data_IF_658844434173
#
_entry.id   IF_658844434173
#
_cell.length_a   1.000
_cell.length_b   1.000
_cell.length_c   1.000
_cell.angle_alpha   90.00
_cell.angle_beta   90.00
_cell.angle_gamma   90.00
#
_symmetry.space_group_name_H-M   'P 1'
#
loop_
_entity.id
_entity.type
_entity.pdbx_description
1 polymer ?
#
# COMPACT_ATOMS: atom_id res chain seq x y z
N UNK A 1 -20.06 -15.55 -13.12
CA UNK A 1 -19.51 -14.24 -13.11
C UNK A 1 -18.52 -15.16 -11.65
N UNK A 2 -17.11 -15.31 -11.76
CA UNK A 2 -16.39 -15.90 -10.67
C UNK A 2 -16.33 -14.93 -10.11
N UNK A 3 -16.62 -14.99 -8.35
CA UNK A 3 -15.51 -13.98 -7.48
C UNK A 3 -14.49 -14.64 -6.57
N UNK A 4 -13.92 -14.11 -6.83
CA UNK A 4 -12.57 -14.45 -6.06
C UNK A 4 -12.17 -14.08 -4.72
N UNK A 5 -13.12 -14.29 -3.73
CA UNK A 5 -12.93 -13.59 -1.94
C UNK A 5 -11.92 -13.66 -1.72
N UNK A 6 -10.75 -13.50 -1.39
CA UNK A 6 -9.36 -14.11 -1.01
C UNK A 6 -9.51 -13.17 0.38
N UNK A 7 -10.57 -13.54 1.51
CA UNK A 7 -10.05 -12.96 2.63
C UNK A 7 -9.81 -14.00 3.72
N UNK A 8 -8.58 -14.57 3.73
CA UNK A 8 -7.60 -14.83 4.40
C UNK A 8 -6.56 -13.95 5.95
N UNK A 9 -6.69 -14.56 6.79
CA UNK A 9 -5.91 -13.69 7.99
C UNK A 9 -4.48 -14.20 7.68
N UNK A 10 -3.84 -14.99 6.91
CA UNK A 10 -2.73 -15.16 6.12
C UNK A 10 -2.51 -14.09 5.23
N UNK A 11 -3.08 -14.18 4.16
CA UNK A 11 -3.21 -13.26 3.49
C UNK A 11 -3.14 -11.50 3.79
N UNK A 12 -3.75 -11.65 4.87
CA UNK A 12 -4.02 -10.28 5.04
C UNK A 12 -2.23 -9.53 5.87
N UNK A 13 -2.35 -10.82 6.45
CA UNK A 13 -0.82 -10.61 7.22
C UNK A 13 0.31 -10.70 6.42
N UNK A 14 0.16 -11.30 5.35
CA UNK A 14 1.12 -10.88 4.35
C UNK A 14 1.57 -9.33 3.52
N UNK A 15 -0.03 -9.39 3.21
CA UNK A 15 -0.30 -7.71 2.81
C UNK A 15 -0.02 -6.89 3.11
N UNK A 16 0.25 -6.99 4.92
CA UNK A 16 0.50 -5.74 6.00
C UNK A 16 1.52 -6.03 6.15
N UNK A 17 2.32 -6.67 5.56
CA UNK A 17 3.78 -6.59 5.90
C UNK A 17 4.42 -6.65 4.51
N UNK A 18 4.01 -6.35 3.77
CA UNK A 18 4.45 -6.11 1.69
C UNK A 18 4.28 -4.37 2.26
N UNK A 19 2.91 -3.99 2.31
CA UNK A 19 3.09 -2.78 2.28
C UNK A 19 3.61 -1.99 3.41
N UNK A 20 3.84 -2.58 4.96
CA UNK A 20 4.79 -1.43 5.11
C UNK A 20 6.59 -1.69 5.35
N UNK A 21 6.68 -2.83 4.57
CA UNK A 21 8.10 -2.53 3.64
C UNK A 21 8.33 -1.58 2.78
N UNK A 22 7.16 -1.39 1.98
CA UNK A 22 7.10 -0.29 0.91
C UNK A 22 6.80 0.42 1.17
N UNK A 23 6.92 1.00 2.47
CA UNK A 23 6.18 2.25 3.23
C UNK A 23 7.25 2.75 3.45
N UNK A 24 7.87 2.03 4.56
CA UNK A 24 9.28 2.22 4.80
C UNK A 24 10.72 2.19 3.93
N UNK A 25 10.56 1.99 2.94
CA UNK A 25 10.99 2.03 1.74
C UNK A 25 11.31 2.87 0.86
N UNK A 26 10.12 3.63 1.05
CA UNK A 26 9.93 4.60 0.20
C UNK A 26 9.69 6.18 0.62
N UNK A 27 9.24 6.45 2.47
CA UNK A 27 8.88 6.94 2.98
C UNK A 27 10.00 7.67 4.93
N UNK A 28 10.93 6.30 4.42
CA UNK A 28 12.11 6.41 5.59
C UNK A 28 11.01 6.37 6.88
N UNK A 29 9.97 5.71 7.17
CA UNK A 29 9.40 5.76 7.99
C UNK A 29 8.25 4.56 8.13
N UNK A 30 8.50 4.43 10.14
CA UNK A 30 7.79 3.22 10.44
C UNK A 30 6.18 3.45 10.52
N UNK A 31 5.48 3.47 9.56
CA UNK A 31 4.28 3.58 9.66
C UNK A 31 3.33 2.34 9.95
N UNK A 32 2.49 2.15 11.18
CA UNK A 32 1.13 1.07 11.66
C UNK A 32 0.11 1.13 10.48
N UNK A 33 0.89 -0.13 9.47
CA UNK A 33 -0.26 -0.38 9.01
C UNK A 33 -1.46 -1.48 9.63
N UNK A 34 -2.48 -1.59 9.13
CA UNK A 34 -3.21 -2.60 9.39
C UNK A 34 -3.80 -2.97 8.12
N UNK A 35 -4.16 -4.30 7.54
CA UNK A 35 -4.60 -4.96 6.05
C UNK A 35 -5.52 -5.15 6.71
N UNK A 36 -7.14 -4.84 6.37
CA UNK A 36 -8.21 -5.94 7.02
C UNK A 36 -9.17 -6.61 5.64
N UNK A 37 -8.85 -5.67 4.52
CA UNK A 37 -9.85 -7.13 3.15
C UNK A 37 -9.18 -6.48 2.37
N UNK A 38 -8.85 -7.89 1.23
CA UNK A 38 -8.93 -7.64 0.16
C UNK A 38 -9.70 -8.37 -0.71
N UNK A 39 -10.76 -7.91 -1.55
CA UNK A 39 -11.42 -8.41 -2.46
C UNK A 39 -11.29 -8.28 -4.17
N UNK A 40 -10.93 -9.70 -4.80
CA UNK A 40 -10.79 -9.55 -6.14
C UNK A 40 -11.61 -10.02 -6.65
N UNK A 41 -12.31 -9.40 -7.72
CA UNK A 41 -13.52 -10.01 -8.33
C UNK A 41 -13.09 -10.06 -10.12
N UNK A 42 -13.59 -10.92 -10.52
CA UNK A 42 -12.93 -10.93 -12.00
C UNK A 42 -14.01 -10.69 -12.76
N UNK A 43 -14.41 -10.28 -13.25
CA UNK A 43 -15.34 -9.89 -14.51
C UNK A 43 -14.65 -10.13 -15.98
N UNK A 44 -15.71 -11.05 -16.18
CA UNK A 44 -15.64 -11.55 -17.96
C UNK A 44 -14.27 -12.18 -18.40
N UNK A 45 -13.29 -12.33 -17.45
CA UNK A 45 -12.41 -13.23 -17.62
C UNK A 45 -11.08 -12.38 -18.40
N UNK A 46 -11.51 -11.05 -18.34
CA UNK A 46 -9.91 -10.64 -18.69
C UNK A 46 -9.92 -9.09 -17.93
N UNK A 47 -11.26 -8.78 -16.82
CA UNK A 47 -11.36 -8.04 -15.92
C UNK A 47 -10.90 -8.13 -14.55
N UNK A 48 -9.79 -7.34 -13.69
CA UNK A 48 -9.94 -7.73 -12.25
C UNK A 48 -10.28 -6.81 -12.11
N UNK A 49 -11.28 -6.48 -10.81
CA UNK A 49 -11.11 -5.50 -9.98
C UNK A 49 -11.10 -5.38 -8.53
N UNK A 50 -10.06 -4.78 -7.59
CA UNK A 50 -9.70 -5.41 -6.74
C UNK A 50 -9.42 -4.38 -5.65
N UNK A 51 -10.27 -4.71 -4.58
CA UNK A 51 -10.84 -3.82 -3.26
C UNK A 51 -9.70 -3.66 -2.34
N UNK A 52 -9.18 -2.76 -1.83
CA UNK A 52 -8.01 -2.81 -0.95
C UNK A 52 -9.10 -2.03 0.74
N UNK A 53 -8.92 -3.18 1.18
CA UNK A 53 -9.13 -2.10 3.02
C UNK A 53 -7.85 -1.87 3.82
N UNK A 54 -7.22 -0.62 4.40
CA UNK A 54 -6.64 -0.58 4.87
C UNK A 54 -6.71 0.92 5.82
N UNK A 55 -6.18 0.33 7.22
CA UNK A 55 -6.24 1.61 8.02
C UNK A 55 -4.52 1.88 8.31
N UNK A 56 -4.49 3.20 8.24
CA UNK A 56 -3.23 3.62 8.52
C UNK A 56 -2.84 4.80 9.75
N UNK A 57 -2.17 4.61 10.66
CA UNK A 57 -2.01 5.88 11.50
C UNK A 57 -0.84 6.36 11.46
N UNK A 58 -0.80 7.65 11.35
CA UNK A 58 0.42 8.69 11.11
C UNK A 58 -0.07 9.70 10.85
N UNK A 59 1.16 10.54 11.42
CA UNK A 59 0.82 12.01 11.36
C UNK A 59 0.74 12.67 9.88
N UNK A 60 0.09 13.98 10.32
CA UNK A 60 0.27 15.25 9.05
C UNK A 60 1.58 15.47 7.97
N UNK A 61 2.72 15.35 8.82
CA UNK A 61 3.50 15.56 8.03
C UNK A 61 4.14 14.54 7.52
N UNK A 62 3.58 13.11 7.41
CA UNK A 62 4.58 12.04 7.30
C UNK A 62 3.27 11.77 6.56
N UNK A 63 1.86 12.18 6.35
CA UNK A 63 0.84 11.86 5.70
C UNK A 63 1.08 12.27 4.26
N UNK A 64 1.99 13.38 4.78
CA UNK A 64 2.27 15.02 3.46
C UNK A 64 3.40 14.37 2.44
N UNK A 65 4.02 13.73 3.28
CA UNK A 65 5.85 13.06 2.68
C UNK A 65 5.03 11.90 1.91
N UNK A 66 4.27 11.10 2.29
CA UNK A 66 3.84 9.98 2.06
C UNK A 66 3.20 10.32 0.21
N UNK A 67 2.07 10.94 0.46
CA UNK A 67 1.67 11.68 -0.74
C UNK A 67 2.62 12.15 -1.99
N UNK A 68 3.14 13.19 -1.52
CA UNK A 68 4.45 13.72 -2.30
C UNK A 68 5.42 12.86 -2.86
N UNK A 69 6.08 11.96 -2.25
CA UNK A 69 6.80 11.03 -2.66
C UNK A 69 5.63 10.08 -3.70
N UNK A 70 4.64 9.53 -3.27
CA UNK A 70 3.84 8.47 -3.60
C UNK A 70 3.39 9.14 -5.48
N UNK A 71 3.26 10.66 -5.17
CA UNK A 71 2.94 11.34 -6.80
C UNK A 71 4.21 11.74 -7.79
N UNK A 72 5.42 11.42 -6.87
CA UNK A 72 6.54 11.79 -7.71
C UNK A 72 6.90 13.41 -7.43
N UNK A 73 6.06 14.25 -7.00
CA UNK A 73 6.24 15.69 -6.54
C UNK A 73 7.63 15.99 -5.75
N UNK A 74 8.26 14.68 -5.12
CA UNK A 74 9.01 14.76 -4.17
C UNK A 74 10.22 14.66 -5.29
N UNK A 75 11.25 15.65 -5.83
CA UNK A 75 12.27 15.71 -6.49
C UNK A 75 13.50 15.14 -5.34
N UNK A 76 13.72 13.89 -5.85
CA UNK A 76 14.92 13.40 -4.82
C UNK A 76 16.35 14.56 -5.15
N UNK A 77 16.66 15.36 -4.20
CA UNK A 77 17.64 15.71 -3.78
C UNK A 77 18.43 15.24 -2.83
N UNK A 78 19.02 13.74 -3.21
CA UNK A 78 19.71 12.84 -2.62
C UNK A 78 20.63 12.22 -3.91
N UNK A 79 21.21 12.64 -4.72
CA UNK A 79 22.07 12.62 -5.07
C UNK A 79 23.32 13.75 -5.40
N UNK A 80 23.84 14.45 -4.90
CA UNK A 80 25.20 15.34 -5.04
C UNK A 80 25.99 14.60 -4.07
N UNK A 81 26.59 13.65 -4.32
CA UNK A 81 27.99 13.51 -3.40
C UNK A 81 28.28 12.41 -3.46
N UNK A 82 29.51 11.78 -4.86
CA UNK A 82 29.90 10.76 -4.51
C UNK A 82 31.20 10.68 -6.09
#
# INVERSE_FOLDING_TARGET
>A
MDELRVSSKLMNHLMSKFIRHKIRKHCGQTINVVFNQIVATIKDGDKVKIHLELDADMNTADFEKMITKALGLGGDKENEEA
#
